data_IF_561048246705
#
_entry.id   IF_561048246705
#
_cell.length_a   1.000
_cell.length_b   1.000
_cell.length_c   1.000
_cell.angle_alpha   90.00
_cell.angle_beta   90.00
_cell.angle_gamma   90.00
#
_symmetry.space_group_name_H-M   'P 1'
#
loop_
_entity.id
_entity.type
_entity.pdbx_description
1 polymer ?
#
# COMPACT_ATOMS: atom_id res chain seq x y z
N UNK A 1 -9.07 22.07 -25.36
CA UNK A 1 -9.30 21.09 -24.65
C UNK A 1 -8.88 21.53 -23.26
N UNK A 2 -10.11 21.52 -22.62
CA UNK A 2 -9.84 21.80 -20.95
C UNK A 2 -9.05 21.37 -20.27
N UNK A 3 -7.97 22.54 -19.67
CA UNK A 3 -6.76 22.24 -19.17
C UNK A 3 -6.71 21.17 -17.48
N UNK A 4 -7.97 21.18 -17.11
CA UNK A 4 -8.20 20.35 -15.74
C UNK A 4 -8.42 19.14 -16.65
N UNK A 5 -8.82 18.73 -17.70
CA UNK A 5 -8.84 16.91 -17.69
C UNK A 5 -7.52 16.02 -17.40
N UNK A 6 -6.33 16.97 -17.57
CA UNK A 6 -5.63 16.13 -16.93
C UNK A 6 -5.67 15.34 -15.35
N UNK A 7 -5.65 16.41 -14.73
CA UNK A 7 -5.74 16.45 -13.14
C UNK A 7 -6.74 15.40 -13.02
N UNK A 8 -7.74 15.23 -13.38
CA UNK A 8 -8.79 14.62 -13.66
C UNK A 8 -8.46 12.79 -13.93
N UNK A 9 -8.29 12.98 -14.87
CA UNK A 9 -7.77 11.59 -15.21
C UNK A 9 -6.71 10.88 -14.19
N UNK A 10 -5.54 12.11 -13.55
CA UNK A 10 -4.58 11.50 -12.34
C UNK A 10 -5.37 11.01 -11.35
N UNK A 11 -6.48 11.47 -11.06
CA UNK A 11 -7.34 11.15 -10.01
C UNK A 11 -8.43 10.39 -9.93
N UNK A 12 -8.71 10.50 -11.28
CA UNK A 12 -9.38 8.80 -11.05
C UNK A 12 -8.00 7.33 -11.36
N UNK A 13 -7.47 7.29 -11.96
CA UNK A 13 -5.56 6.73 -11.96
C UNK A 13 -5.94 6.59 -10.42
N UNK A 14 -5.43 7.43 -9.77
CA UNK A 14 -5.29 7.57 -8.06
C UNK A 14 -6.33 6.44 -7.70
N UNK A 15 -7.72 6.58 -7.82
CA UNK A 15 -8.53 5.77 -7.42
C UNK A 15 -9.14 4.51 -7.69
N UNK A 16 -8.42 3.96 -8.72
CA UNK A 16 -8.28 3.03 -9.61
C UNK A 16 -6.81 2.06 -8.70
N UNK A 17 -6.13 2.54 -8.30
CA UNK A 17 -4.79 2.03 -7.90
C UNK A 17 -5.26 1.91 -6.64
N UNK A 18 -5.39 2.93 -5.52
CA UNK A 18 -5.88 2.67 -4.21
C UNK A 18 -7.11 1.28 -4.32
N UNK A 19 -8.24 1.68 -5.25
CA UNK A 19 -8.91 0.84 -4.79
C UNK A 19 -8.93 -0.92 -4.88
N UNK A 20 -7.83 -0.90 -5.95
CA UNK A 20 -7.04 -2.24 -6.28
C UNK A 20 -6.16 -2.61 -4.96
N UNK A 21 -5.38 -1.77 -4.69
CA UNK A 21 -4.41 -2.07 -3.03
C UNK A 21 -5.05 -2.73 -2.04
N UNK A 22 -6.62 -2.84 -2.06
CA UNK A 22 -7.64 -3.10 -0.58
C UNK A 22 -7.17 -4.94 -0.93
N UNK A 23 -7.91 -5.46 -2.06
CA UNK A 23 -7.80 -6.64 -2.58
C UNK A 23 -6.13 -7.29 -2.64
N UNK A 24 -5.19 -6.69 -2.75
CA UNK A 24 -3.79 -7.40 -3.12
C UNK A 24 -2.76 -6.85 -1.72
N UNK A 25 -3.47 -6.32 -0.62
CA UNK A 25 -2.88 -6.20 0.52
C UNK A 25 -3.40 -7.42 1.61
N UNK A 26 -4.76 -7.57 1.14
CA UNK A 26 -5.46 -8.99 1.54
C UNK A 26 -4.75 -9.91 1.08
N UNK A 27 -4.43 -10.18 -0.04
CA UNK A 27 -3.69 -11.23 -0.24
C UNK A 27 -2.28 -11.36 0.35
N UNK A 28 -1.54 -10.80 0.73
CA UNK A 28 -0.41 -10.17 1.69
C UNK A 28 -0.69 -10.48 3.14
N UNK A 29 -1.75 -11.36 3.61
CA UNK A 29 -2.11 -11.64 4.63
C UNK A 29 -1.62 -12.76 5.24
N UNK A 30 -0.97 -12.80 6.70
CA UNK A 30 -0.12 -13.63 7.28
C UNK A 30 -1.11 -15.43 7.07
N UNK A 31 -0.44 -16.20 6.52
CA UNK A 31 -1.61 -17.48 6.48
C UNK A 31 -1.89 -18.08 8.03
N UNK A 32 -3.12 -18.76 8.07
CA UNK A 32 -4.00 -19.31 9.09
C UNK A 32 -3.84 -20.49 9.07
N UNK A 33 -3.40 -21.11 10.16
CA UNK A 33 -3.72 -22.37 11.06
C UNK A 33 -4.67 -22.32 12.34
N UNK A 34 -5.51 -23.70 11.76
CA UNK A 34 -6.61 -23.31 12.79
C UNK A 34 -7.37 -22.16 13.16
N UNK A 35 -7.90 -21.51 12.05
CA UNK A 35 -8.21 -19.89 12.01
C UNK A 35 -7.40 -19.16 12.67
N UNK A 36 -6.48 -19.43 13.23
CA UNK A 36 -5.79 -17.88 14.28
C UNK A 36 -4.65 -17.74 12.81
N UNK A 37 -4.26 -16.81 13.22
CA UNK A 37 -2.92 -16.22 12.21
C UNK A 37 -2.04 -16.44 12.79
N UNK A 38 -1.16 -17.10 12.19
CA UNK A 38 0.49 -17.32 12.36
C UNK A 38 0.91 -16.27 12.49
N UNK A 39 1.60 -15.77 13.50
CA UNK A 39 1.99 -14.70 14.08
C UNK A 39 3.19 -15.16 14.61
N UNK A 40 4.32 -14.07 14.75
CA UNK A 40 6.09 -15.03 14.76
C UNK A 40 5.76 -15.57 16.35
N UNK A 41 6.57 -16.67 16.56
CA UNK A 41 8.21 -16.63 15.25
C UNK A 41 7.24 -17.63 13.78
N UNK A 42 6.35 -18.14 13.70
CA UNK A 42 6.00 -19.05 12.66
C UNK A 42 5.22 -18.91 11.72
N UNK A 43 4.42 -17.44 11.69
CA UNK A 43 4.35 -16.56 10.45
C UNK A 43 4.45 -15.18 10.74
N UNK A 44 3.79 -14.48 9.90
CA UNK A 44 4.55 -13.00 9.28
C UNK A 44 3.26 -12.13 10.13
N UNK A 45 3.86 -11.00 10.97
CA UNK A 45 3.76 -9.84 11.48
C UNK A 45 3.02 -8.64 10.17
N UNK A 46 2.20 -7.67 10.20
CA UNK A 46 2.45 -6.57 9.30
C UNK A 46 3.35 -5.41 9.08
N UNK A 47 4.46 -5.91 9.32
CA UNK A 47 5.88 -4.93 8.83
C UNK A 47 6.35 -5.91 7.89
N UNK A 48 6.12 -7.15 7.77
CA UNK A 48 6.59 -7.49 6.56
C UNK A 48 6.03 -7.00 5.40
N UNK A 49 4.91 -7.19 4.96
CA UNK A 49 4.36 -6.14 4.31
C UNK A 49 4.78 -4.95 4.09
N UNK A 50 4.47 -4.17 5.31
CA UNK A 50 4.76 -2.88 5.31
C UNK A 50 6.03 -2.71 4.31
N UNK A 51 7.24 -3.32 4.83
CA UNK A 51 8.74 -3.41 4.23
C UNK A 51 8.84 -3.44 2.70
N UNK A 52 8.03 -4.28 2.52
CA UNK A 52 7.99 -4.09 0.97
C UNK A 52 6.52 -2.89 0.31
N UNK A 53 6.04 -2.92 0.70
CA UNK A 53 5.37 -1.23 0.39
C UNK A 53 6.56 -0.39 0.41
N UNK A 54 7.16 -0.30 1.16
CA UNK A 54 8.08 1.15 1.67
C UNK A 54 9.39 0.53 0.10
N UNK A 55 9.66 -0.40 0.17
CA UNK A 55 10.67 -0.57 -0.91
C UNK A 55 9.64 -0.57 -2.09
N UNK A 56 8.66 -0.54 -2.52
CA UNK A 56 7.84 0.02 -4.09
C UNK A 56 7.79 1.45 -3.95
N UNK A 57 7.34 2.00 -2.60
CA UNK A 57 7.60 3.23 -3.03
C UNK A 57 9.06 4.23 -2.73
N UNK A 58 10.00 3.46 -2.32
CA UNK A 58 11.40 4.40 -2.83
C UNK A 58 11.42 3.77 -4.48
N UNK A 59 11.42 3.27 -5.01
CA UNK A 59 11.70 2.47 -6.51
C UNK A 59 10.70 3.26 -7.41
N UNK A 60 9.38 3.51 -6.80
CA UNK A 60 8.81 4.31 -7.62
C UNK A 60 9.15 6.14 -7.40
N UNK A 61 8.51 6.27 -6.28
CA UNK A 61 8.95 7.83 -5.85
C UNK A 61 10.02 8.53 -6.06
N UNK A 62 11.08 7.84 -5.82
CA UNK A 62 12.83 8.02 -6.44
C UNK A 62 12.52 8.25 -7.51
N UNK A 63 12.76 6.65 -8.11
CA UNK A 63 12.92 6.49 -9.67
C UNK A 63 12.20 7.16 -10.70
N UNK A 64 10.97 7.29 -10.58
CA UNK A 64 9.95 7.91 -11.22
C UNK A 64 9.90 8.78 -11.07
N UNK A 65 10.19 9.80 -10.01
CA UNK A 65 10.30 11.48 -9.91
C UNK A 65 11.59 11.87 -10.64
N UNK A 66 12.92 10.94 -10.29
CA UNK A 66 13.88 11.56 -11.12
C UNK A 66 13.77 11.34 -13.02
N UNK A 67 13.12 10.31 -13.07
CA UNK A 67 12.74 10.00 -14.36
C UNK A 67 12.00 11.41 -14.77
N UNK A 68 11.13 11.70 -14.27
CA UNK A 68 9.97 12.86 -14.73
C UNK A 68 10.52 14.33 -14.39
N UNK A 69 12.03 14.12 -14.03
CA UNK A 69 12.43 15.67 -13.58
C UNK A 69 13.48 15.16 -14.79
N UNK A 70 14.05 14.59 -15.63
CA UNK A 70 15.12 14.15 -16.56
C UNK A 70 13.96 14.71 -17.56
N UNK A 71 12.89 13.93 -17.71
CA UNK A 71 12.33 14.46 -19.12
C UNK A 71 11.39 15.61 -19.21
N UNK A 72 11.29 16.38 -17.92
CA UNK A 72 11.29 17.74 -18.42
C UNK A 72 11.74 18.93 -17.89
N UNK A 73 13.20 18.58 -18.13
CA UNK A 73 14.53 19.22 -18.05
C UNK A 73 14.30 20.28 -16.30
N UNK A 74 14.29 19.69 -15.38
CA UNK A 74 14.46 20.03 -14.37
C UNK A 74 15.25 19.40 -13.38
N UNK A 75 16.16 20.62 -12.98
CA UNK A 75 17.90 20.39 -12.29
C UNK A 75 17.26 19.98 -10.57
N UNK A 76 18.86 19.31 -10.22
CA UNK A 76 18.43 18.70 -8.32
C UNK A 76 18.67 19.97 -7.57
N UNK A 77 19.05 21.48 -8.03
CA UNK A 77 18.93 22.47 -7.48
C UNK A 77 17.59 22.81 -6.63
N UNK A 78 17.90 22.36 -5.51
CA UNK A 78 16.73 22.64 -4.06
C UNK A 78 16.98 24.00 -3.87
N UNK A 79 18.04 24.47 -3.78
CA UNK A 79 18.99 25.95 -3.47
C UNK A 79 18.45 26.84 -3.89
N UNK A 80 18.52 27.23 -5.43
CA UNK A 80 18.09 28.04 -6.55
C UNK A 80 16.61 28.96 -5.94
N UNK A 81 17.13 30.30 -6.13
CA UNK A 81 15.59 30.99 -6.00
C UNK A 81 14.45 30.89 -7.14
N UNK A 82 13.50 30.22 -6.78
CA UNK A 82 12.42 30.08 -7.80
C UNK A 82 12.45 31.49 -9.22
N UNK A 83 12.53 30.94 -10.15
CA UNK A 83 12.11 32.18 -10.97
C UNK A 83 10.99 32.54 -10.88
N UNK A 84 10.80 33.71 -10.98
CA UNK A 84 9.46 34.67 -11.20
C UNK A 84 8.54 34.59 -9.76
N UNK A 85 9.37 34.34 -8.57
CA UNK A 85 8.68 34.96 -6.78
C UNK A 85 10.00 35.32 -5.65
N UNK A 86 9.88 36.63 -5.54
CA UNK A 86 11.00 36.74 -4.94
C UNK A 86 11.09 36.11 -2.99
N UNK A 87 11.80 35.41 -2.91
CA UNK A 87 11.77 35.92 -1.45
C UNK A 87 11.49 33.36 -1.25
N UNK A 88 11.31 32.86 -2.29
CA UNK A 88 11.14 31.92 -2.35
C UNK A 88 12.16 30.86 -2.60
N UNK A 89 12.95 30.53 -2.05
CA UNK A 89 13.46 28.82 -2.78
C UNK A 89 13.17 27.71 -3.16
N UNK A 90 13.08 27.13 -3.92
CA UNK A 90 13.10 25.50 -4.25
C UNK A 90 13.14 24.57 -2.77
N UNK A 91 13.96 25.38 -1.34
CA UNK A 91 13.74 24.48 -0.42
C UNK A 91 12.22 24.63 0.05
N UNK A 92 11.73 25.62 0.37
CA UNK A 92 10.16 25.26 0.53
C UNK A 92 9.50 24.53 0.11
N UNK A 93 9.15 23.88 -1.42
CA UNK A 93 8.32 23.08 -1.47
C UNK A 93 8.84 21.48 -1.51
N UNK A 94 10.46 21.46 -1.13
CA UNK A 94 10.97 20.24 -0.97
C UNK A 94 10.61 19.88 0.58
N UNK A 95 10.66 20.69 1.67
CA UNK A 95 10.33 20.44 2.95
C UNK A 95 8.70 19.83 2.57
N UNK A 96 7.85 21.02 2.27
CA UNK A 96 6.57 20.02 2.27
C UNK A 96 6.14 18.43 1.24
N UNK A 97 7.18 18.37 0.33
CA UNK A 97 7.23 17.02 0.05
C UNK A 97 7.63 16.12 0.93
N UNK A 98 8.59 16.62 1.35
CA UNK A 98 8.91 15.51 2.74
C UNK A 98 8.63 15.10 3.81
N UNK A 99 7.29 16.35 4.17
CA UNK A 99 6.51 16.45 4.98
C UNK A 99 5.06 15.67 4.76
N UNK A 100 5.10 16.09 3.37
CA UNK A 100 3.69 15.09 3.01
C UNK A 100 4.23 13.37 2.54
N UNK A 101 5.62 12.95 2.41
CA UNK A 101 5.95 11.94 2.16
C UNK A 101 6.03 11.20 3.18
N UNK A 102 6.47 11.95 4.65
CA UNK A 102 6.29 11.04 6.05
C UNK A 102 4.74 10.96 6.42
N UNK A 103 3.51 11.74 6.06
CA UNK A 103 2.42 11.45 6.40
C UNK A 103 1.93 10.24 6.09
N UNK A 104 2.44 10.25 4.45
CA UNK A 104 2.16 9.33 3.81
C UNK A 104 2.41 8.21 4.29
N UNK A 105 3.56 7.65 4.28
CA UNK A 105 4.89 6.31 5.21
C UNK A 105 3.89 5.92 6.58
N UNK A 106 3.54 7.03 7.22
CA UNK A 106 2.54 6.70 8.70
C UNK A 106 1.41 6.67 7.92
N UNK A 107 0.34 7.17 7.04
CA UNK A 107 -0.99 6.85 6.69
C UNK A 107 -1.07 5.04 6.16
N UNK A 108 0.19 4.81 5.70
CA UNK A 108 0.57 3.59 5.05
C UNK A 108 0.52 2.19 6.19
N UNK A 109 1.13 2.49 6.99
CA UNK A 109 1.43 1.53 8.30
C UNK A 109 0.01 2.11 9.01
N UNK A 110 -0.14 2.59 9.28
CA UNK A 110 -2.04 2.66 9.90
C UNK A 110 -2.95 1.92 8.97
N UNK A 111 -2.78 2.01 7.39
CA UNK A 111 -3.30 1.29 6.69
C UNK A 111 -3.39 -0.38 6.72
N UNK A 112 -1.71 -0.50 6.42
CA UNK A 112 -1.70 -1.75 6.66
C UNK A 112 -1.67 -2.36 7.81
N UNK A 113 -1.62 -1.96 8.56
CA UNK A 113 -1.75 -2.76 10.19
C UNK A 113 -3.36 -2.88 10.90
N UNK A 114 -4.47 -1.41 10.05
CA UNK A 114 -5.80 -1.80 9.86
C UNK A 114 -6.44 -3.19 9.09
N UNK A 115 -5.86 -3.14 7.90
CA UNK A 115 -6.06 -3.98 7.35
C UNK A 115 -6.04 -5.61 7.39
N UNK A 116 -4.43 -5.87 8.39
CA UNK A 116 -3.89 -7.34 9.18
C UNK A 116 -5.03 -7.52 10.25
N UNK A 117 -5.00 -6.45 10.92
CA UNK A 117 -6.02 -6.24 12.07
C UNK A 117 -7.86 -7.01 12.03
N UNK A 118 -8.10 -6.63 10.69
CA UNK A 118 -9.16 -6.58 10.53
C UNK A 118 -9.96 -7.80 9.92
N UNK A 119 -8.90 -8.66 9.60
CA UNK A 119 -8.68 -9.99 8.56
C UNK A 119 -8.98 -9.79 7.56
N UNK A 120 -8.20 -8.72 6.61
CA UNK A 120 -8.82 -8.39 5.14
C UNK A 120 -9.88 -7.88 4.64
N UNK A 121 -10.74 -7.64 5.80
CA UNK A 121 -11.31 -7.01 5.24
C UNK A 121 -11.72 -5.28 4.30
N UNK A 122 -11.03 -5.42 3.21
CA UNK A 122 -10.66 -4.17 3.11
C UNK A 122 -12.02 -3.42 2.68
N UNK A 123 -13.05 -3.98 2.24
CA UNK A 123 -14.49 -3.75 2.07
C UNK A 123 -15.01 -2.31 3.21
N UNK A 124 -14.62 -2.97 4.53
CA UNK A 124 -15.12 -1.58 5.70
C UNK A 124 -13.98 -0.66 5.73
N UNK A 125 -12.31 -1.38 5.76
CA UNK A 125 -11.49 -0.32 5.83
C UNK A 125 -11.16 0.55 4.86
N UNK A 126 -11.08 0.34 3.84
CA UNK A 126 -11.04 1.30 2.47
C UNK A 126 -12.20 2.86 2.59
N UNK A 127 -12.96 1.92 2.72
CA UNK A 127 -14.10 3.55 2.58
C UNK A 127 -14.13 4.33 3.89
N UNK A 128 -13.65 3.79 5.35
CA UNK A 128 -13.46 4.57 6.28
C UNK A 128 -12.31 5.84 6.07
N UNK A 129 -11.01 4.64 5.88
CA UNK A 129 -9.71 5.69 5.01
C UNK A 129 -10.07 6.70 4.25
N UNK A 130 -11.09 6.74 3.18
CA UNK A 130 -11.06 7.24 2.15
C UNK A 130 -12.23 8.31 2.17
N UNK A 131 -13.14 8.19 2.74
CA UNK A 131 -13.98 9.16 3.60
C UNK A 131 -13.74 9.88 4.53
N UNK A 132 -12.90 9.43 5.59
CA UNK A 132 -11.93 9.91 6.88
C UNK A 132 -10.95 10.98 5.97
N UNK A 133 -10.21 11.05 5.55
CA UNK A 133 -9.32 11.38 4.43
C UNK A 133 -9.89 12.50 4.15
N UNK A 134 -10.80 12.96 3.17
CA UNK A 134 -11.75 13.90 2.26
C UNK A 134 -12.36 14.76 3.76
N UNK A 135 -12.95 14.30 4.86
CA UNK A 135 -13.11 15.14 6.08
C UNK A 135 -12.50 15.68 6.53
N UNK A 136 -11.40 14.95 7.00
CA UNK A 136 -10.05 15.81 7.70
C UNK A 136 -9.60 16.87 6.38
N UNK A 137 -9.01 16.88 5.71
CA UNK A 137 -8.71 17.53 4.48
C UNK A 137 -10.04 18.87 4.72
N UNK A 138 -10.90 18.63 4.52
CA UNK A 138 -11.50 19.80 4.55
C UNK A 138 -11.69 20.69 6.19
N UNK A 139 -11.87 19.64 7.34
CA UNK A 139 -11.36 20.64 8.73
C UNK A 139 -10.40 21.17 8.80
N UNK A 140 -9.07 20.35 8.43
CA UNK A 140 -8.01 21.43 8.15
C UNK A 140 -7.70 22.79 7.60
N UNK A 141 -8.83 22.63 6.20
CA UNK A 141 -9.15 23.89 5.51
C UNK A 141 -9.55 24.75 6.03
N UNK A 142 -10.54 24.50 6.81
CA UNK A 142 -11.75 25.51 7.48
C UNK A 142 -11.00 25.97 8.79
N UNK A 143 -9.73 25.17 9.43
CA UNK A 143 -8.91 25.55 10.34
C UNK A 143 -7.66 26.81 10.12
N UNK A 144 -7.17 26.07 8.93
CA UNK A 144 -6.05 26.99 8.67
C UNK A 144 -6.50 28.54 7.80
N UNK A 145 -7.57 27.89 6.86
CA UNK A 145 -8.59 29.76 6.86
C UNK A 145 -9.13 30.33 7.62
N UNK A 146 -9.55 29.63 8.75
CA UNK A 146 -9.81 30.64 10.16
C UNK A 146 -8.69 31.49 10.62
N UNK A 147 -7.56 30.36 10.49
CA UNK A 147 -6.38 30.96 11.50
C UNK A 147 -5.97 32.19 10.60
N UNK A 148 -6.51 32.66 9.93
CA UNK A 148 -5.60 33.82 8.53
C UNK A 148 -7.26 35.00 8.27
N UNK A 149 -8.09 34.79 8.84
CA UNK A 149 -9.13 35.84 8.87
C UNK A 149 -10.97 34.98 9.45
N UNK A 150 -11.51 35.95 9.30
CA UNK A 150 -12.88 35.68 9.59
C UNK A 150 -13.27 34.60 8.06
N UNK A 151 -13.80 33.45 8.59
CA UNK A 151 -14.25 32.49 7.11
C UNK A 151 -15.94 31.91 7.11
N UNK A 152 -16.36 32.71 6.10
CA UNK A 152 -17.80 32.36 5.86
C UNK A 152 -17.46 30.92 5.68
N UNK A 153 -18.27 29.72 6.24
CA UNK A 153 -18.21 28.27 6.39
C UNK A 153 -19.75 28.51 5.15
N UNK A 154 -20.20 27.45 4.08
CA UNK A 154 -21.01 27.44 3.71
C UNK A 154 -21.71 26.33 4.36
N UNK A 155 -22.95 26.32 4.53
CA UNK A 155 -23.54 25.00 5.45
C UNK A 155 -23.73 23.87 4.76
N UNK A 156 -23.77 23.88 3.47
CA UNK A 156 -23.73 22.39 2.57
C UNK A 156 -22.08 21.93 2.54
N UNK A 157 -21.26 22.52 2.97
CA UNK A 157 -20.18 21.91 3.70
C UNK A 157 -20.63 20.84 4.64
N UNK A 158 -20.81 20.61 5.51
CA UNK A 158 -21.58 19.97 6.83
C UNK A 158 -22.51 19.02 5.86
N UNK A 159 -23.18 19.15 5.25
CA UNK A 159 -24.07 18.62 4.60
C UNK A 159 -23.67 17.10 3.85
N UNK A 160 -22.41 17.98 2.76
CA UNK A 160 -21.25 16.97 2.12
C UNK A 160 -20.41 15.97 2.96
N UNK A 161 -19.85 16.35 4.06
CA UNK A 161 -19.38 15.68 5.40
C UNK A 161 -20.01 14.54 5.80
N UNK A 162 -21.84 14.65 6.37
CA UNK A 162 -22.57 14.21 6.64
C UNK A 162 -22.95 12.79 5.88
N UNK A 163 -23.13 13.31 4.36
CA UNK A 163 -22.95 12.84 3.27
C UNK A 163 -22.04 11.37 3.07
N UNK A 164 -20.80 12.13 2.96
CA UNK A 164 -19.70 11.28 2.56
C UNK A 164 -19.74 10.03 4.34
N UNK A 165 -19.83 10.38 5.12
CA UNK A 165 -20.12 9.80 6.50
C UNK A 165 -21.07 8.81 5.85
N UNK A 166 -22.50 8.86 5.93
CA UNK A 166 -22.98 8.07 5.10
C UNK A 166 -23.17 7.27 4.12
N UNK A 167 -22.58 7.84 3.23
CA UNK A 167 -22.09 6.83 1.98
C UNK A 167 -21.03 5.88 2.40
N UNK A 168 -20.18 5.89 3.47
CA UNK A 168 -18.74 5.23 4.11
C UNK A 168 -19.49 4.07 4.79
N UNK A 169 -20.90 4.60 5.59
CA UNK A 169 -21.31 3.24 5.94
C UNK A 169 -22.00 2.26 5.61
N UNK A 170 -22.73 3.13 4.42
CA UNK A 170 -23.95 2.08 3.13
C UNK A 170 -22.75 1.46 2.63
N UNK A 171 -21.35 2.16 1.89
CA UNK A 171 -20.50 0.90 0.94
C UNK A 171 -20.14 -0.47 2.21
N UNK A 172 -19.85 0.24 3.60
CA UNK A 172 -19.37 -0.69 4.59
C UNK A 172 -20.11 -1.44 5.10
N UNK A 173 -21.33 -1.22 4.95
CA UNK A 173 -22.88 -2.47 5.42
C UNK A 173 -23.39 -3.31 4.07
N UNK A 174 -23.54 -2.70 3.01
CA UNK A 174 -23.94 -3.30 1.68
C UNK A 174 -22.91 -4.13 0.91
N UNK A 175 -21.52 -3.57 0.88
CA UNK A 175 -20.67 -4.46 0.33
C UNK A 175 -20.50 -6.11 0.19
N UNK A 176 -21.00 -6.88 -0.27
CA UNK A 176 -20.72 -8.30 -0.19
C UNK A 176 -19.35 -8.70 0.55
N UNK A 177 -19.21 -9.05 2.00
CA UNK A 177 -18.12 -9.75 2.24
C UNK A 177 -18.25 -11.34 1.77
N UNK A 178 -17.10 -11.22 0.70
CA UNK A 178 -16.59 -12.64 -0.15
C UNK A 178 -16.15 -13.49 1.06
N UNK A 179 -17.19 -14.64 0.98
CA UNK A 179 -17.26 -15.86 2.22
C UNK A 179 -15.71 -16.22 1.88
N UNK A 180 -14.91 -16.41 3.62
CA UNK A 180 -13.84 -17.15 3.63
C UNK A 180 -13.73 -18.39 3.24
N UNK A 181 -12.65 -18.46 2.49
CA UNK A 181 -12.58 -19.92 1.76
C UNK A 181 -13.26 -20.93 2.61
N UNK A 182 -14.32 -21.31 1.43
CA UNK A 182 -14.84 -22.95 2.20
C UNK A 182 -13.64 -24.04 2.95
N UNK A 183 -13.97 -24.16 4.12
CA UNK A 183 -13.47 -25.36 4.32
C UNK A 183 -13.04 -26.55 3.35
N UNK A 184 -11.83 -27.26 2.81
CA UNK A 184 -11.76 -28.07 2.54
C UNK A 184 -12.34 -29.73 3.31
N UNK A 185 -13.28 -30.26 2.25
CA UNK A 185 -14.05 -31.33 3.00
C UNK A 185 -13.59 -32.64 3.10
N UNK A 186 -12.29 -33.19 3.43
CA UNK A 186 -11.64 -34.04 3.64
C UNK A 186 -12.72 -35.22 3.95
N UNK A 187 -12.64 -35.72 2.71
CA UNK A 187 -13.04 -37.38 2.93
C UNK A 187 -13.28 -37.70 1.69
N UNK A 188 -12.48 -38.35 0.58
CA UNK A 188 -12.73 -39.72 -0.12
C UNK A 188 -11.11 -40.64 -0.19
N UNK A 189 -10.60 -40.68 0.47
CA UNK A 189 -9.41 -41.77 0.19
C UNK A 189 -9.31 -42.79 -0.93
N UNK A 190 -8.21 -42.76 -1.73
CA UNK A 190 -8.14 -43.77 -2.47
C UNK A 190 -8.31 -44.39 -3.66
N UNK A 191 -8.15 -44.22 -4.89
CA UNK A 191 -7.75 -45.24 -5.21
C UNK A 191 -7.19 -44.75 -6.66
N UNK A 192 -5.41 -45.31 -6.95
CA UNK A 192 -4.65 -45.17 -8.02
C UNK A 192 -5.21 -45.75 -9.31
N UNK A 193 -5.04 -45.44 -10.42
CA UNK A 193 -4.52 -46.26 -11.29
C UNK A 193 -4.34 -45.25 -12.60
N UNK A 194 -2.96 -44.77 -13.18
CA UNK A 194 -2.63 -45.16 -13.97
C UNK A 194 -2.77 -43.71 -14.99
N UNK A 195 -1.75 -42.45 -14.93
CA UNK A 195 -1.05 -42.34 -15.63
C UNK A 195 0.09 -42.34 -15.26
N UNK A 196 0.93 -43.60 -16.24
CA UNK A 196 2.69 -42.95 -16.85
C UNK A 196 2.73 -44.38 -18.01
N UNK A 197 2.64 -43.19 -19.16
CA UNK A 197 3.83 -43.79 -19.74
C UNK A 197 4.76 -42.35 -20.24
N UNK A 198 5.93 -42.25 -19.31
CA UNK A 198 6.74 -40.74 -19.35
C UNK A 198 7.61 -41.85 -21.10
N UNK A 199 8.18 -40.81 -21.90
CA UNK A 199 9.77 -40.80 -21.31
C UNK A 199 10.46 -39.24 -21.79
N UNK A 200 11.59 -39.21 -21.63
CA UNK A 200 12.83 -39.53 -20.84
C UNK A 200 13.54 -38.37 -21.17
N UNK A 201 14.16 -37.66 -20.61
CA UNK A 201 15.41 -37.95 -19.67
C UNK A 201 16.80 -37.62 -20.86
N UNK A 202 17.78 -36.70 -20.00
CA UNK A 202 19.36 -36.78 -19.98
C UNK A 202 19.92 -35.76 -19.16
N UNK A 203 20.07 -36.11 -17.82
CA UNK A 203 21.00 -36.51 -17.68
C UNK A 203 22.32 -35.89 -16.74
N UNK A 204 23.09 -36.40 -15.74
CA UNK A 204 24.21 -35.67 -15.49
C UNK A 204 23.77 -33.64 -13.99
N UNK A 205 24.21 -33.90 -13.24
CA UNK A 205 25.09 -34.04 -12.39
C UNK A 205 25.08 -34.57 -10.40
N UNK A 206 24.95 -34.83 -9.66
CA UNK A 206 26.30 -35.71 -8.76
C UNK A 206 26.39 -36.35 -7.54
N UNK A 207 26.81 -37.15 -7.32
CA UNK A 207 27.25 -38.12 -6.14
C UNK A 207 28.16 -37.67 -5.07
N UNK A 208 28.36 -37.40 -4.00
CA UNK A 208 29.68 -38.11 -3.52
C UNK A 208 31.06 -36.80 -3.32
N UNK A 209 31.80 -36.62 -1.82
CA UNK A 209 32.14 -37.27 -1.04
C UNK A 209 32.20 -36.14 0.57
N UNK A 210 31.64 -36.30 1.22
CA UNK A 210 32.48 -37.66 2.59
C UNK A 210 33.42 -36.58 3.04
N UNK A 211 33.50 -36.01 4.18
CA UNK A 211 34.71 -35.80 4.76
C UNK A 211 35.15 -37.23 5.98
N UNK A 212 36.37 -37.49 6.49
CA UNK A 212 37.08 -38.48 7.04
C UNK A 212 38.42 -37.47 7.89
N UNK A 213 38.52 -37.79 8.77
CA UNK A 213 39.80 -36.91 9.86
C UNK A 213 41.15 -37.45 8.96
N UNK A 214 41.96 -36.80 10.09
CA UNK A 214 42.87 -36.99 10.65
C UNK A 214 44.43 -36.58 10.56
N UNK A 215 44.88 -36.21 12.23
CA UNK A 215 46.26 -35.90 12.51
C UNK A 215 47.59 -34.77 12.33
N UNK A 216 47.63 -34.14 13.07
CA UNK A 216 49.30 -33.64 13.29
C UNK A 216 49.48 -32.44 12.61
N UNK A 217 50.69 -31.90 13.31
CA UNK A 217 51.96 -31.37 14.25
C UNK A 217 52.17 -30.06 14.10
N UNK A 218 52.42 -29.96 15.64
CA UNK A 218 53.52 -28.21 16.25
C UNK A 218 54.06 -28.77 17.73
N UNK A 219 55.29 -28.53 17.34
CA UNK A 219 56.18 -28.83 18.20
C UNK A 219 56.96 -27.60 17.81
#
# INVERSE_FOLDING_TARGET
MNKMWIPVLFALGTALFWGCYGPTIGNAQSPRVDGKPLMSPDGWSPFKPYVFIGIAYLVIAVGGGLLMMKLKGDNMSYSAPVPGVEGITHFSPAKWGFLAGSLGALGALCLTTAMMTSRGNALLVMPIVFGGAVSVTAIVSILKLRSHGSVEIHPVLWVGMALTVAGVVLVAMYTPHGHGAAKPKADAEASVTSSVTAPATDLSDQKTAIDDGETTLDV
#
